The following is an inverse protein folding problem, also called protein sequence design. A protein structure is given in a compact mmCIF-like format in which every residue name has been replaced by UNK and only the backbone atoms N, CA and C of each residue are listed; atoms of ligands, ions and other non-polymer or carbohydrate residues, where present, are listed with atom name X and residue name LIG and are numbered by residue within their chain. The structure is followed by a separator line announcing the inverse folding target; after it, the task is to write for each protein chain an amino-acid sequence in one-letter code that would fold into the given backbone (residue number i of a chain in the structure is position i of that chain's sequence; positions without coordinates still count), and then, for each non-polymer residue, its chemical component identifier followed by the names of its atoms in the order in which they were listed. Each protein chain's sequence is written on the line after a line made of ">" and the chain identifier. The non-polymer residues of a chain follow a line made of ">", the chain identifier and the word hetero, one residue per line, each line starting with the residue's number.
data_IF_869873501260
#
_entry.id   IF_869873501260
#
_cell.length_a   1.000
_cell.length_b   1.000
_cell.length_c   1.000
_cell.angle_alpha   90.00
_cell.angle_beta   90.00
_cell.angle_gamma   90.00
#
_symmetry.space_group_name_H-M   'P 1'
#
loop_
_entity.id
_entity.type
_entity.pdbx_description
1 polymer ?
#
# COMPACT_ATOMS: atom_id res chain seq x y z
N UNK A 1 -36.73 -6.27 23.10
CA UNK A 1 -36.08 -5.02 23.17
C UNK A 1 -35.36 -4.79 23.69
N UNK A 2 -33.86 -5.53 23.44
CA UNK A 2 -32.61 -5.04 24.28
C UNK A 2 -32.07 -3.97 23.83
N UNK A 3 -31.48 -2.67 24.47
CA UNK A 3 -31.26 -1.71 24.19
C UNK A 3 -29.46 -1.65 23.75
N UNK A 4 -29.20 -1.32 22.27
CA UNK A 4 -27.95 -0.90 21.63
C UNK A 4 -27.24 -0.14 22.60
N UNK A 5 -26.23 -0.53 23.28
CA UNK A 5 -24.66 0.55 23.35
C UNK A 5 -24.30 1.30 22.52
N UNK A 6 -23.78 2.56 22.32
CA UNK A 6 -23.31 3.09 21.28
C UNK A 6 -21.55 3.25 21.45
N UNK A 7 -21.32 2.41 20.18
CA UNK A 7 -19.86 2.15 20.00
C UNK A 7 -19.08 3.91 20.12
N UNK A 8 -18.20 4.00 21.06
CA UNK A 8 -17.31 5.18 21.67
C UNK A 8 -16.68 5.31 19.76
N UNK A 9 -16.20 6.77 19.02
CA UNK A 9 -15.62 6.70 18.25
C UNK A 9 -14.11 7.40 18.79
N UNK A 10 -13.16 5.99 18.09
CA UNK A 10 -12.00 6.66 19.02
C UNK A 10 -11.26 7.13 17.69
N UNK A 11 -11.07 8.78 18.05
CA UNK A 11 -9.73 9.53 17.30
C UNK A 11 -8.51 9.03 16.95
N UNK A 12 -8.34 9.63 16.43
CA UNK A 12 -7.05 9.18 16.00
C UNK A 12 -6.24 10.08 16.72
N UNK A 13 -5.19 9.92 17.24
CA UNK A 13 -3.49 10.98 17.93
C UNK A 13 -3.60 11.45 16.98
N UNK A 14 -3.54 13.37 17.28
CA UNK A 14 -2.68 14.00 16.48
C UNK A 14 -1.16 13.75 16.54
N UNK A 15 -0.28 13.82 15.61
CA UNK A 15 1.47 14.19 15.49
C UNK A 15 1.50 14.98 16.37
N UNK A 16 2.18 14.89 17.55
CA UNK A 16 2.91 15.81 18.81
C UNK A 16 4.11 17.00 17.62
N UNK A 17 3.71 18.07 18.06
CA UNK A 17 4.14 19.33 17.19
C UNK A 17 5.71 19.01 17.97
N UNK A 18 6.92 18.94 16.92
CA UNK A 18 8.28 19.37 17.62
C UNK A 18 9.08 20.31 17.53
N UNK A 19 9.23 21.20 18.96
CA UNK A 19 9.24 22.40 18.97
C UNK A 19 10.74 23.18 18.10
N UNK A 20 10.39 24.12 17.56
CA UNK A 20 11.38 24.55 16.72
C UNK A 20 12.90 24.63 16.80
N UNK A 21 14.21 24.44 16.30
CA UNK A 21 15.74 23.98 16.41
C UNK A 21 15.66 25.59 17.09
N UNK A 22 16.47 25.98 17.63
CA UNK A 22 17.28 27.37 18.18
C UNK A 22 18.34 27.58 17.47
N UNK A 23 18.61 27.02 15.87
CA UNK A 23 19.93 27.54 16.04
C UNK A 23 20.39 28.60 15.44
N UNK A 24 21.39 29.38 15.75
CA UNK A 24 21.85 31.05 15.78
C UNK A 24 21.88 30.90 14.29
N UNK A 25 21.72 32.41 13.96
CA UNK A 25 22.04 32.18 12.06
C UNK A 25 23.20 32.00 11.84
N UNK A 26 23.45 31.33 10.74
CA UNK A 26 24.69 31.31 10.36
C UNK A 26 25.36 32.49 9.82
N UNK A 27 26.35 33.01 9.80
CA UNK A 27 27.50 34.04 8.67
C UNK A 27 26.70 33.83 7.46
N UNK A 28 26.72 35.03 6.63
CA UNK A 28 27.22 34.40 5.55
C UNK A 28 28.22 33.56 4.67
N UNK A 29 27.86 32.64 4.21
CA UNK A 29 28.37 31.78 3.60
C UNK A 29 29.17 32.46 2.12
N UNK A 30 30.58 31.98 1.80
CA UNK A 30 30.95 32.60 0.79
C UNK A 30 30.85 31.90 -0.06
N UNK A 31 30.58 32.24 -1.27
CA UNK A 31 29.43 31.28 -2.48
C UNK A 31 30.00 30.13 -2.80
N UNK A 32 29.77 28.92 -2.80
CA UNK A 32 30.08 27.88 -3.06
C UNK A 32 30.51 27.71 -4.45
N UNK A 33 32.15 27.07 -4.25
CA UNK A 33 32.46 26.92 -5.50
C UNK A 33 31.96 25.61 -6.29
N UNK A 34 31.81 25.76 -7.42
CA UNK A 34 31.19 25.26 -8.40
C UNK A 34 31.33 23.16 -8.72
N UNK A 35 30.29 22.69 -8.92
CA UNK A 35 30.89 21.38 -9.15
C UNK A 35 32.42 21.24 -9.64
N UNK A 36 33.05 20.48 -8.87
CA UNK A 36 34.21 19.80 -9.37
C UNK A 36 34.33 18.38 -10.21
N UNK A 37 34.73 17.93 -11.50
CA UNK A 37 34.83 16.86 -11.93
C UNK A 37 35.26 15.96 -11.05
N UNK A 38 34.68 14.77 -10.73
CA UNK A 38 35.44 13.83 -9.42
C UNK A 38 36.50 13.16 -10.60
N UNK A 39 37.24 12.70 -10.00
CA UNK A 39 38.68 12.33 -10.37
C UNK A 39 38.21 11.10 -10.83
N UNK A 40 39.13 10.49 -12.05
CA UNK A 40 39.21 9.03 -12.68
C UNK A 40 39.30 7.88 -11.55
N UNK A 41 38.45 6.98 -11.20
CA UNK A 41 38.15 5.43 -10.54
C UNK A 41 37.76 5.53 -9.25
N UNK A 42 36.95 6.71 -8.84
CA UNK A 42 35.80 6.54 -7.62
C UNK A 42 34.69 5.94 -8.48
N UNK A 43 34.12 5.01 -7.22
CA UNK A 43 33.03 3.86 -7.45
C UNK A 43 31.76 5.05 -7.56
N UNK A 44 30.84 5.18 -8.33
CA UNK A 44 30.10 6.06 -8.92
C UNK A 44 28.86 5.63 -7.83
N UNK A 45 28.64 6.24 -6.45
CA UNK A 45 27.48 5.47 -5.94
C UNK A 45 25.84 5.67 -6.88
N UNK A 46 25.61 4.56 -6.90
CA UNK A 46 24.09 4.80 -7.45
C UNK A 46 23.45 5.67 -6.90
N UNK A 47 23.17 6.60 -7.69
CA UNK A 47 22.04 7.85 -7.98
C UNK A 47 21.18 6.97 -7.26
N UNK A 48 20.71 7.65 -6.05
CA UNK A 48 19.53 7.14 -4.71
C UNK A 48 18.36 7.13 -6.00
N UNK A 49 17.65 6.33 -6.30
CA UNK A 49 16.35 6.06 -7.15
C UNK A 49 15.40 6.60 -6.05
N UNK A 50 14.54 7.90 -6.54
CA UNK A 50 14.02 8.41 -6.37
C UNK A 50 12.40 8.19 -6.96
N UNK A 51 11.48 7.81 -6.01
CA UNK A 51 10.57 6.53 -6.71
C UNK A 51 10.11 5.49 -6.82
N UNK A 52 8.77 5.04 -7.51
CA UNK A 52 8.43 3.48 -8.01
C UNK A 52 8.44 3.42 -9.26
N UNK A 53 9.36 2.51 -9.55
CA UNK A 53 8.51 2.14 -10.76
C UNK A 53 7.55 1.70 -11.80
N UNK A 54 6.98 1.53 -12.86
CA UNK A 54 5.85 1.18 -13.11
C UNK A 54 5.56 -0.60 -13.41
N UNK A 55 6.55 -1.28 -13.46
CA UNK A 55 6.71 -2.47 -13.30
C UNK A 55 6.31 -2.97 -11.49
N UNK A 56 7.33 -2.24 -10.65
CA UNK A 56 6.83 -2.34 -9.12
C UNK A 56 6.07 -2.37 -8.78
N UNK A 57 4.67 -1.35 -9.80
CA UNK A 57 3.31 -1.03 -9.51
C UNK A 57 2.50 -2.29 -9.70
N UNK A 58 2.97 -2.83 -10.95
CA UNK A 58 2.51 -3.76 -11.64
C UNK A 58 2.80 -5.28 -10.90
N UNK A 59 3.72 -5.34 -10.45
CA UNK A 59 3.61 -6.06 -9.43
C UNK A 59 3.44 -6.19 -7.99
N UNK A 60 2.76 -5.26 -7.73
CA UNK A 60 2.25 -5.28 -6.47
C UNK A 60 0.73 -5.37 -6.69
N UNK A 61 -0.17 -5.21 -7.41
CA UNK A 61 -1.21 -5.16 -8.18
C UNK A 61 -1.43 -6.86 -8.15
N UNK A 62 -0.38 -7.55 -9.10
CA UNK A 62 -0.47 -8.70 -9.22
C UNK A 62 -0.39 -9.67 -7.88
N UNK A 63 0.72 -9.26 -7.05
CA UNK A 63 0.88 -10.03 -5.52
C UNK A 63 -1.08 -9.51 -5.27
N UNK A 64 -1.39 -8.42 -5.00
CA UNK A 64 -2.74 -8.41 -4.38
C UNK A 64 -3.52 -9.41 -4.53
N UNK A 65 -3.50 -9.20 -5.92
CA UNK A 65 -4.50 -10.99 -6.69
C UNK A 65 -4.34 -11.70 -6.45
N UNK A 66 -3.21 -12.06 -5.96
CA UNK A 66 -2.71 -13.64 -6.55
C UNK A 66 -3.30 -13.78 -4.62
N UNK A 67 -2.83 -12.69 -3.53
CA UNK A 67 -3.30 -13.17 -2.30
C UNK A 67 -4.57 -13.07 -2.23
N UNK A 68 -5.38 -12.20 -2.64
CA UNK A 68 -6.88 -12.05 -2.79
C UNK A 68 -7.16 -13.49 -2.87
N UNK A 69 -6.87 -13.89 -3.96
CA UNK A 69 -7.48 -15.83 -4.81
C UNK A 69 -7.31 -16.53 -3.57
N UNK A 70 -5.64 -16.52 -3.26
CA UNK A 70 -5.09 -17.47 -1.79
C UNK A 70 -6.61 -17.23 -0.83
N UNK A 71 -6.70 -16.21 -0.59
CA UNK A 71 -6.95 -15.70 0.91
C UNK A 71 -9.03 -16.19 0.75
N UNK A 72 -9.68 -16.17 -0.37
CA UNK A 72 -11.09 -16.52 -0.63
C UNK A 72 -10.81 -17.85 -1.06
N UNK A 73 -10.11 -18.82 -1.21
CA UNK A 73 -9.76 -20.14 -1.31
C UNK A 73 -9.50 -21.05 -0.23
N UNK A 74 -9.75 -20.15 1.02
CA UNK A 74 -9.26 -20.52 2.29
C UNK A 74 -10.94 -21.37 2.72
N UNK A 75 -10.30 -23.17 2.90
CA UNK A 75 -11.94 -23.53 3.28
C UNK A 75 -12.13 -23.82 4.52
N UNK A 76 -13.21 -23.83 5.23
CA UNK A 76 -14.01 -23.96 6.46
C UNK A 76 -14.93 -24.94 6.51
N UNK A 77 -14.91 -25.52 5.13
CA UNK A 77 -16.38 -26.85 5.59
C UNK A 77 -16.12 -27.97 6.64
N UNK A 78 -15.11 -27.66 6.98
CA UNK A 78 -14.35 -28.85 8.32
C UNK A 78 -15.65 -28.47 9.03
N UNK A 79 -15.42 -27.44 9.64
CA UNK A 79 -16.28 -26.59 10.84
C UNK A 79 -17.61 -27.29 10.71
N UNK A 80 -18.45 -27.26 9.46
CA UNK A 80 -19.59 -27.88 9.94
C UNK A 80 -20.04 -29.38 9.77
N UNK A 81 -18.70 -30.19 9.44
CA UNK A 81 -19.01 -31.54 9.57
C UNK A 81 -18.51 -31.82 11.25
N UNK A 82 -18.11 -31.33 12.37
CA UNK A 82 -17.85 -31.07 13.66
C UNK A 82 -19.17 -32.27 14.03
N UNK A 83 -19.29 -33.58 14.62
CA UNK A 83 -20.29 -33.99 14.94
C UNK A 83 -20.15 -33.86 16.84
N UNK A 84 -21.52 -33.90 17.64
CA UNK A 84 -21.41 -34.58 18.97
C UNK A 84 -22.37 -33.52 19.87
N UNK A 85 -23.47 -34.34 20.15
CA UNK A 85 -24.62 -34.22 20.83
C UNK A 85 -24.22 -33.47 21.77
N UNK A 86 -25.49 -32.28 22.35
CA UNK A 86 -24.87 -32.02 24.06
C UNK A 86 -23.59 -30.97 23.99
N UNK A 87 -23.28 -31.23 23.29
CA UNK A 87 -21.63 -30.24 23.71
C UNK A 87 -21.94 -28.68 22.89
N UNK A 88 -21.73 -27.74 24.15
CA UNK A 88 -22.11 -26.20 23.98
C UNK A 88 -20.45 -25.83 22.78
N UNK A 89 -19.30 -26.60 23.34
CA UNK A 89 -18.01 -26.35 22.23
C UNK A 89 -18.15 -26.83 20.82
N UNK A 90 -19.07 -27.44 20.61
CA UNK A 90 -18.93 -28.21 19.01
C UNK A 90 -19.88 -27.78 18.67
N UNK A 91 -21.12 -27.23 19.43
CA UNK A 91 -21.72 -26.07 18.77
C UNK A 91 -21.13 -24.79 18.53
N UNK A 92 -20.29 -24.44 19.49
CA UNK A 92 -19.54 -23.00 18.69
C UNK A 92 -18.60 -23.09 17.71
N UNK A 93 -17.50 -24.15 17.87
CA UNK A 93 -17.39 -24.53 16.32
C UNK A 93 -17.95 -24.63 14.78
N UNK A 94 -19.41 -25.60 14.94
CA UNK A 94 -19.65 -25.49 14.20
C UNK A 94 -20.18 -24.24 13.38
N UNK A 95 -20.38 -23.27 14.62
CA UNK A 95 -20.85 -21.61 14.18
C UNK A 95 -19.16 -20.69 13.49
N UNK A 96 -18.45 -21.86 13.38
CA UNK A 96 -17.64 -20.14 13.12
C UNK A 96 -17.78 -20.19 11.26
N UNK A 97 -17.80 -21.36 10.60
CA UNK A 97 -17.75 -21.49 9.01
C UNK A 97 -17.96 -20.12 8.17
N UNK A 98 -19.08 -20.28 8.26
CA UNK A 98 -19.88 -18.95 7.98
C UNK A 98 -19.68 -17.84 7.84
N UNK A 99 -19.08 -17.35 9.11
CA UNK A 99 -18.52 -15.86 9.90
C UNK A 99 -17.45 -16.17 9.22
N UNK A 100 -16.25 -17.10 9.54
CA UNK A 100 -14.98 -17.28 8.53
C UNK A 100 -14.54 -16.79 7.48
N UNK A 101 -15.74 -17.69 6.25
CA UNK A 101 -15.72 -17.96 4.98
C UNK A 101 -16.23 -16.20 4.40
N UNK A 102 -17.45 -15.82 5.52
CA UNK A 102 -17.51 -14.09 4.97
C UNK A 102 -16.54 -13.27 4.93
N UNK A 103 -15.50 -13.51 5.80
CA UNK A 103 -14.08 -12.51 6.35
C UNK A 103 -13.38 -12.93 5.20
N UNK A 104 -13.16 -14.06 4.41
CA UNK A 104 -12.33 -14.30 4.19
C UNK A 104 -12.15 -13.54 2.56
N UNK A 105 -13.88 -14.13 2.12
CA UNK A 105 -14.64 -13.48 0.91
C UNK A 105 -14.23 -12.32 0.69
N UNK A 106 -15.03 -11.37 1.64
CA UNK A 106 -14.76 -9.97 2.04
C UNK A 106 -13.08 -8.95 1.23
N UNK A 107 -12.54 -10.10 2.20
CA UNK A 107 -10.90 -9.94 2.13
C UNK A 107 -10.07 -10.11 0.62
N UNK A 108 -10.43 -11.06 0.08
CA UNK A 108 -10.18 -11.59 -0.81
C UNK A 108 -10.43 -10.37 -2.14
N UNK A 109 -11.78 -10.31 -1.92
CA UNK A 109 -12.51 -9.38 -2.80
C UNK A 109 -11.87 -7.82 -2.80
N UNK A 110 -11.16 -7.40 -1.39
CA UNK A 110 -11.03 -6.14 -1.23
C UNK A 110 -9.44 -6.48 -1.93
N UNK A 111 -8.47 -6.86 -1.77
CA UNK A 111 -7.40 -7.83 -2.52
C UNK A 111 -7.41 -7.45 -3.94
N UNK A 112 -8.15 -7.98 -4.52
CA UNK A 112 -8.56 -7.76 -5.86
C UNK A 112 -8.64 -6.82 -6.26
N UNK A 113 -9.62 -6.17 -5.69
CA UNK A 113 -10.27 -4.68 -6.06
C UNK A 113 -9.03 -3.81 -6.00
N UNK A 114 -8.04 -3.74 -5.09
CA UNK A 114 -7.06 -2.80 -4.44
C UNK A 114 -5.82 -3.41 -5.98
N UNK A 115 -5.57 -4.57 -6.13
CA UNK A 115 -5.04 -4.74 -7.47
C UNK A 115 -5.24 -4.30 -9.05
N UNK A 116 -7.03 -4.18 -8.87
CA UNK A 116 -7.24 -3.72 -10.14
C UNK A 116 -7.33 -1.87 -10.28
N UNK A 117 -7.57 -1.32 -9.76
CA UNK A 117 -7.41 -0.28 -9.35
C UNK A 117 -5.78 0.58 -8.87
N UNK A 118 -5.05 -0.35 -8.65
CA UNK A 118 -3.74 0.06 -8.75
C UNK A 118 -2.64 -0.24 -10.00
N UNK A 119 -2.99 -1.20 -10.52
CA UNK A 119 -3.10 -1.45 -12.11
C UNK A 119 -3.68 -0.14 -12.80
N UNK A 120 -5.16 0.15 -12.58
CA UNK A 120 -5.88 1.36 -13.68
C UNK A 120 -5.25 2.09 -13.26
N UNK A 121 -4.24 2.86 -12.02
CA UNK A 121 -3.50 3.88 -12.30
C UNK A 121 -2.53 3.80 -12.56
N UNK A 122 -1.78 2.82 -12.64
CA UNK A 122 -0.19 2.84 -13.08
C UNK A 122 -0.36 3.43 -14.77
N UNK A 123 -1.38 2.47 -15.35
CA UNK A 123 -1.69 2.59 -16.78
C UNK A 123 -1.94 4.02 -17.19
N UNK A 124 -2.91 4.84 -16.15
CA UNK A 124 -3.21 6.20 -16.35
C UNK A 124 -1.86 7.13 -16.33
N UNK A 125 -0.81 6.96 -15.06
CA UNK A 125 -0.08 7.82 -14.98
C UNK A 125 0.74 7.48 -16.20
N UNK A 126 1.63 6.18 -17.05
CA UNK A 126 2.01 6.32 -17.90
C UNK A 126 1.89 6.58 -19.11
N UNK A 127 0.44 6.66 -19.59
CA UNK A 127 -0.45 7.77 -20.27
C UNK A 127 -0.07 9.20 -20.52
N UNK A 128 -0.50 9.79 -18.93
CA UNK A 128 0.25 10.74 -18.67
C UNK A 128 1.19 11.29 -19.40
N UNK A 129 2.05 10.39 -18.54
CA UNK A 129 3.50 10.88 -18.66
C UNK A 129 4.25 11.00 -19.93
N UNK A 130 3.89 9.79 -20.78
CA UNK A 130 3.86 9.79 -22.53
C UNK A 130 3.44 10.87 -22.98
N UNK A 131 2.32 10.95 -23.08
CA UNK A 131 1.83 12.65 -23.44
C UNK A 131 2.69 13.85 -23.11
N UNK A 132 3.11 13.70 -21.61
CA UNK A 132 3.74 15.22 -21.50
C UNK A 132 5.07 15.13 -22.06
N UNK A 133 5.54 13.97 -21.73
CA UNK A 133 6.91 13.72 -22.79
C UNK A 133 6.67 13.74 -23.67
N UNK A 134 6.08 13.87 -24.78
CA UNK A 134 5.75 14.03 -26.25
C UNK A 134 6.02 15.46 -26.43
N UNK A 135 4.56 16.03 -25.72
CA UNK A 135 4.68 17.61 -25.65
C UNK A 135 5.63 18.59 -25.64
N UNK A 136 6.76 18.02 -24.63
CA UNK A 136 8.03 18.72 -24.15
C UNK A 136 8.97 18.51 -25.23
N UNK A 137 8.83 17.32 -25.81
CA UNK A 137 9.78 17.00 -26.81
C UNK A 137 9.70 17.96 -28.25
N UNK A 138 8.62 18.20 -28.72
CA UNK A 138 7.75 18.83 -29.65
C UNK A 138 8.25 21.05 -29.12
N UNK A 139 8.32 21.14 -28.05
CA UNK A 139 9.20 22.24 -27.85
C UNK A 139 10.28 22.63 -27.77
N UNK A 140 11.19 21.06 -27.71
CA UNK A 140 12.37 21.47 -28.14
C UNK A 140 12.88 21.27 -29.64
N UNK A 141 11.96 21.16 -30.38
CA UNK A 141 12.15 20.88 -31.77
C UNK A 141 11.92 22.29 -32.62
N UNK A 142 11.39 23.08 -32.09
CA UNK A 142 10.54 24.42 -32.41
C UNK A 142 11.93 25.71 -31.62
#
# INVERSE_FOLDING_TARGET
>A
MTPRTPAVPTTPATPTSVPPSTTPPRHPMPAEPGPVPAPPGEPTIPSARFGILPSEVSDIAAGWRSQGDAVGRADFSAFAAITGTGSRTLAAARSIGGPAQQCTDSIGTRLTALGDALSTFNSRAQETDGVAADRLRGLSER
#
